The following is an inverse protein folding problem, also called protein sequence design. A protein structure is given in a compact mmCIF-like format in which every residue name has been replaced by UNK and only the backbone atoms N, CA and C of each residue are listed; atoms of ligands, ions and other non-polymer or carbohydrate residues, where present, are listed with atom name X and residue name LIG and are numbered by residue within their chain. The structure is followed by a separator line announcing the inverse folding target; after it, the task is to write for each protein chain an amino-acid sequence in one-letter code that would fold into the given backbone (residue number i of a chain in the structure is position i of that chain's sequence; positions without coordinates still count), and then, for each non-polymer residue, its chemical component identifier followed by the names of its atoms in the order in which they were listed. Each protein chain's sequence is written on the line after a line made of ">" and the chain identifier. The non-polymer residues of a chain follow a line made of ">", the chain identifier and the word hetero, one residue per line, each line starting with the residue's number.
data_IF_872128365567
#
_entry.id   IF_872128365567
#
_cell.length_a   1.000
_cell.length_b   1.000
_cell.length_c   1.000
_cell.angle_alpha   90.00
_cell.angle_beta   90.00
_cell.angle_gamma   90.00
#
_symmetry.space_group_name_H-M   'P 1'
#
loop_
_entity.id
_entity.type
_entity.pdbx_description
1 polymer ?
#
# COMPACT_ATOMS: atom_id res chain seq x y z
N UNK A 1 20.50 11.09 -1.24
CA UNK A 1 19.08 10.47 -0.10
C UNK A 1 18.28 9.32 -0.97
N UNK A 2 18.25 8.23 -0.78
CA UNK A 2 18.11 6.97 -1.78
C UNK A 2 16.38 6.68 -1.73
N UNK A 3 15.74 7.17 -3.25
CA UNK A 3 14.31 7.26 -3.37
C UNK A 3 13.95 5.53 -3.32
N UNK A 4 14.30 4.42 -2.89
CA UNK A 4 13.87 3.40 -2.62
C UNK A 4 14.22 2.47 -1.35
N UNK A 5 13.34 2.21 -0.23
CA UNK A 5 13.34 1.65 1.24
C UNK A 5 13.99 0.43 0.82
N UNK A 6 15.36 0.03 1.47
CA UNK A 6 15.41 -1.01 1.71
C UNK A 6 14.92 -2.40 1.68
N UNK A 7 15.03 -3.50 1.37
CA UNK A 7 14.27 -4.86 1.57
C UNK A 7 13.78 -4.61 2.99
N UNK A 8 14.67 -4.37 4.45
CA UNK A 8 14.37 -4.37 5.16
C UNK A 8 13.35 -3.48 5.74
N UNK A 9 12.92 -1.89 5.22
CA UNK A 9 12.51 -1.08 5.47
C UNK A 9 11.06 -1.40 4.89
N UNK A 10 11.37 -2.42 3.81
CA UNK A 10 9.81 -2.31 3.17
C UNK A 10 9.51 -3.81 4.06
N UNK A 11 9.79 -4.44 4.91
CA UNK A 11 9.27 -5.59 5.58
C UNK A 11 9.13 -4.72 6.68
N UNK A 12 9.42 -3.93 7.49
CA UNK A 12 9.13 -3.28 9.22
C UNK A 12 7.63 -2.66 8.56
N UNK A 13 7.93 -1.80 7.16
CA UNK A 13 6.54 -1.32 7.05
C UNK A 13 5.25 -2.08 6.99
N UNK A 14 5.60 -3.42 6.14
CA UNK A 14 4.40 -4.33 5.65
C UNK A 14 4.27 -4.72 6.98
N UNK A 15 4.87 -5.21 7.47
CA UNK A 15 4.93 -5.76 9.08
C UNK A 15 4.13 -5.33 10.16
N UNK A 16 4.38 -3.94 9.93
CA UNK A 16 3.89 -2.74 10.80
C UNK A 16 2.26 -2.55 10.58
N UNK A 17 1.95 -2.74 9.10
CA UNK A 17 0.90 -2.04 8.63
C UNK A 17 -0.20 -3.16 8.39
N UNK A 18 0.13 -4.59 8.61
CA UNK A 18 -0.85 -5.69 8.08
C UNK A 18 -2.17 -5.64 9.90
N UNK A 19 -1.60 -5.64 10.70
CA UNK A 19 -2.29 -5.33 11.84
C UNK A 19 -3.17 -4.03 12.29
N UNK A 20 -2.65 -3.25 12.24
CA UNK A 20 -2.85 -1.73 12.85
C UNK A 20 -3.85 -1.05 12.96
N UNK A 21 -4.57 -0.91 11.82
CA UNK A 21 -5.91 -0.61 11.18
C UNK A 21 -5.92 1.15 12.03
N UNK A 22 -5.03 1.78 12.33
CA UNK A 22 -5.87 3.21 12.83
C UNK A 22 -6.01 4.26 12.17
N UNK A 23 -4.70 4.06 10.54
CA UNK A 23 -5.48 4.86 9.30
C UNK A 23 -6.70 4.52 9.05
N UNK A 24 -7.70 3.17 9.04
CA UNK A 24 -8.61 2.72 8.00
C UNK A 24 -9.56 3.83 7.69
N UNK A 25 -9.93 4.43 8.88
CA UNK A 25 -11.43 5.37 8.78
C UNK A 25 -11.12 6.58 8.15
N UNK A 26 -9.70 6.84 8.19
CA UNK A 26 -9.33 8.45 7.37
C UNK A 26 -9.02 8.22 6.02
N UNK A 27 -8.93 7.50 5.40
CA UNK A 27 -9.12 7.15 3.89
C UNK A 27 -10.30 7.68 3.42
N UNK A 28 -10.43 8.69 2.79
CA UNK A 28 -11.79 9.38 1.76
C UNK A 28 -11.74 8.34 0.20
N UNK A 29 -10.34 8.01 0.34
CA UNK A 29 -11.21 7.05 -1.08
C UNK A 29 -12.21 5.85 -0.59
N UNK A 30 -11.52 5.12 0.60
CA UNK A 30 -13.10 3.70 0.63
C UNK A 30 -13.81 4.38 1.50
N UNK A 31 -13.90 6.41 2.17
CA UNK A 31 -15.35 6.41 2.46
C UNK A 31 -16.24 6.96 1.07
N UNK A 32 -15.52 7.23 0.08
CA UNK A 32 -16.17 7.48 -1.28
C UNK A 32 -16.44 6.32 -2.33
N UNK A 33 -15.58 5.52 -2.07
CA UNK A 33 -16.23 3.97 -3.07
C UNK A 33 -16.82 2.69 -2.01
N UNK A 34 -16.92 3.10 -0.64
CA UNK A 34 -17.21 2.07 0.12
C UNK A 34 -16.87 0.46 -0.05
N UNK A 35 -15.22 0.29 -0.49
CA UNK A 35 -14.57 -0.56 -0.88
C UNK A 35 -13.38 -0.76 0.08
N UNK A 36 -13.37 -1.36 1.21
CA UNK A 36 -12.58 -1.49 2.02
C UNK A 36 -10.89 -1.80 1.77
N UNK A 37 -10.88 -2.50 -0.26
CA UNK A 37 -9.45 -2.70 -0.63
C UNK A 37 -9.18 -1.46 -0.68
N UNK A 38 -9.75 0.11 -0.88
CA UNK A 38 -9.03 1.17 -1.49
C UNK A 38 -8.73 2.12 0.33
N UNK A 39 -9.65 1.42 1.27
CA UNK A 39 -8.89 1.61 2.92
C UNK A 39 -7.54 1.56 2.69
N UNK A 40 -6.69 2.78 3.69
CA UNK A 40 -5.65 2.85 3.86
C UNK A 40 -5.00 1.55 3.94
N UNK A 41 -5.78 0.87 5.33
CA UNK A 41 -5.42 -0.26 5.56
C UNK A 41 -5.44 -1.76 4.80
N UNK A 42 -6.46 -1.43 3.99
CA UNK A 42 -6.74 -2.60 3.34
C UNK A 42 -5.31 -2.99 2.10
N UNK A 43 -5.14 -1.43 1.47
CA UNK A 43 -3.44 -1.36 0.56
C UNK A 43 -2.42 -1.95 1.36
N UNK A 44 -2.16 -1.52 2.73
CA UNK A 44 -1.68 -2.27 3.58
C UNK A 44 -1.05 -3.84 3.66
N UNK A 45 -2.87 -3.95 3.95
CA UNK A 45 -3.01 -5.81 3.53
C UNK A 45 -2.54 -6.58 2.02
N UNK A 46 -3.04 -5.39 1.43
CA UNK A 46 -3.14 -5.99 -0.32
C UNK A 46 -0.96 -5.80 -0.49
N UNK A 47 -0.63 -4.68 0.26
CA UNK A 47 0.90 -4.85 -0.02
C UNK A 47 2.04 -6.00 0.64
N UNK A 48 1.30 -6.30 2.19
CA UNK A 48 1.79 -7.12 2.40
C UNK A 48 1.30 -8.76 1.72
N UNK A 49 0.41 -9.02 1.88
CA UNK A 49 -0.19 -10.32 0.41
C UNK A 49 1.00 -10.30 -0.80
N UNK A 50 1.30 -9.68 -1.27
CA UNK A 50 2.11 -9.66 -2.18
C UNK A 50 3.43 -9.61 -2.08
N UNK A 51 4.07 -8.93 -1.12
CA UNK A 51 4.94 -9.63 -0.41
C UNK A 51 5.79 -10.70 -0.16
N UNK A 52 4.42 -11.36 0.50
CA UNK A 52 4.66 -13.03 0.85
C UNK A 52 4.35 -13.51 -0.38
N UNK A 53 3.88 -13.26 -1.51
CA UNK A 53 3.36 -14.14 -2.44
C UNK A 53 2.26 -14.86 -2.24
N UNK A 54 1.20 -14.44 -1.47
CA UNK A 54 -0.20 -14.82 -0.87
C UNK A 54 -1.13 -14.70 -2.27
N UNK A 55 -0.67 -13.00 -2.76
CA UNK A 55 -1.30 -12.78 -4.22
C UNK A 55 -0.44 -12.29 -5.21
N UNK A 56 -0.37 -12.24 -6.23
CA UNK A 56 0.09 -11.71 -7.50
C UNK A 56 -0.89 -10.79 -7.81
N UNK A 57 0.37 -10.39 -8.99
CA UNK A 57 0.07 -8.72 -9.55
C UNK A 57 -1.32 -9.41 -10.97
N UNK A 58 -2.64 -9.86 -10.50
CA UNK A 58 -3.57 -9.38 -11.25
C UNK A 58 -4.36 -7.98 -11.49
N UNK A 59 -4.87 -8.49 -12.99
CA UNK A 59 -5.15 -6.93 -13.54
C UNK A 59 -6.19 -6.32 -12.32
N UNK A 60 -6.88 -6.56 -11.42
CA UNK A 60 -7.65 -6.02 -10.49
C UNK A 60 -6.87 -5.44 -9.20
N UNK A 61 -5.46 -6.91 -9.09
CA UNK A 61 -4.42 -6.32 -8.28
C UNK A 61 -4.27 -4.75 -8.12
N UNK A 62 -3.82 -4.76 -9.89
CA UNK A 62 -2.58 -3.28 -10.43
C UNK A 62 -4.27 -2.38 -10.00
N UNK A 63 -5.03 -2.78 -10.46
CA UNK A 63 -6.06 -1.81 -10.65
C UNK A 63 -6.31 -0.63 -9.29
N UNK A 64 -6.25 -1.87 -8.26
CA UNK A 64 -6.42 -1.44 -6.57
C UNK A 64 -5.33 -0.29 -6.31
N UNK A 65 -3.96 -0.99 -7.04
CA UNK A 65 -3.16 -0.41 -6.31
C UNK A 65 -2.76 1.36 -6.62
N UNK A 66 -3.75 0.95 -8.47
CA UNK A 66 -3.43 2.37 -8.95
C UNK A 66 -4.64 3.10 -8.68
N UNK A 67 -5.52 2.89 -8.04
CA UNK A 67 -6.38 3.65 -7.18
C UNK A 67 -6.22 4.57 -5.94
N UNK A 68 -4.83 4.17 -4.85
CA UNK A 68 -4.58 4.84 -4.28
C UNK A 68 -4.11 5.92 -4.79
N UNK A 69 -4.58 7.32 -4.08
CA UNK A 69 -3.91 8.97 -4.59
C UNK A 69 -2.78 9.18 -3.73
N UNK A 70 -2.20 8.48 -3.09
CA UNK A 70 -1.05 8.87 -2.16
C UNK A 70 -1.05 9.58 -1.25
N UNK A 71 -2.38 10.20 -1.47
CA UNK A 71 -2.73 11.53 0.04
C UNK A 71 -2.17 11.85 0.68
N UNK A 72 -1.01 10.86 1.45
CA UNK A 72 -0.75 11.00 2.78
C UNK A 72 -1.37 10.74 4.07
N UNK A 73 -2.60 10.52 4.10
CA UNK A 73 -3.57 10.65 5.15
C UNK A 73 -2.81 8.98 5.85
N UNK A 74 -2.47 8.54 5.21
CA UNK A 74 -1.75 7.12 6.01
C UNK A 74 -0.76 7.04 6.63
N UNK A 75 -0.09 8.26 6.31
CA UNK A 75 1.34 8.21 7.31
C UNK A 75 0.72 9.46 8.36
N UNK A 76 -0.10 10.63 8.02
CA UNK A 76 -0.76 11.53 9.13
C UNK A 76 -1.18 10.65 10.18
N UNK A 77 -2.30 9.44 10.29
CA UNK A 77 -2.37 8.93 11.16
C UNK A 77 -1.56 7.78 11.62
N UNK A 78 -0.18 7.57 11.13
CA UNK A 78 1.01 6.39 11.35
C UNK A 78 1.30 6.21 13.11
N UNK A 79 0.73 6.23 13.99
CA UNK A 79 1.35 6.44 15.19
C UNK A 79 3.06 5.75 15.24
N UNK A 80 3.40 4.40 14.37
CA UNK A 80 4.68 4.32 14.61
C UNK A 80 5.79 4.91 13.85
N UNK A 81 4.86 5.81 12.45
CA UNK A 81 5.80 6.82 12.06
C UNK A 81 6.52 6.03 10.69
N UNK A 82 5.65 5.27 10.63
CA UNK A 82 6.29 4.19 8.98
C UNK A 82 6.10 5.11 7.69
N UNK A 83 6.55 4.92 6.70
CA UNK A 83 6.02 5.30 5.11
C UNK A 83 5.51 4.13 4.63
N UNK A 84 4.07 3.92 4.55
CA UNK A 84 3.26 3.06 4.17
C UNK A 84 3.14 3.68 2.78
N UNK A 85 3.11 4.83 2.25
CA UNK A 85 3.29 5.42 1.12
C UNK A 85 4.12 5.08 0.16
N UNK A 86 5.27 4.80 0.66
CA UNK A 86 6.86 4.55 -0.07
C UNK A 86 6.48 3.36 -0.79
N UNK A 87 6.18 2.24 -0.03
CA UNK A 87 5.65 0.88 -0.18
C UNK A 87 4.73 0.90 -0.90
N UNK A 88 3.84 1.80 -1.86
CA UNK A 88 2.76 1.41 -2.61
C UNK A 88 3.15 2.14 -3.98
N UNK A 89 4.51 3.36 -3.95
CA UNK A 89 5.12 3.96 -4.93
C UNK A 89 5.85 2.84 -5.58
N UNK A 90 6.88 1.44 -4.41
CA UNK A 90 7.70 0.39 -4.81
C UNK A 90 6.81 -0.24 -5.59
N UNK A 91 5.52 -0.44 -5.38
CA UNK A 91 4.75 -2.02 -5.51
C UNK A 91 4.22 -1.57 -6.94
N UNK A 92 4.00 -0.09 -7.36
CA UNK A 92 3.53 0.22 -8.58
C UNK A 92 4.78 0.05 -9.63
N UNK A 93 6.26 0.11 -9.04
CA UNK A 93 7.28 0.49 -9.21
C UNK A 93 7.77 -1.35 -10.41
N UNK A 94 7.10 -2.18 -9.11
CA UNK A 94 7.03 -3.62 -9.53
C UNK A 94 6.36 -3.92 -10.76
N UNK A 95 5.28 -3.43 -10.53
CA UNK A 95 4.35 -3.51 -12.03
C UNK A 95 4.56 -2.87 -13.30
N UNK A 96 4.89 -1.71 -13.33
CA UNK A 96 6.33 -1.20 -14.21
C UNK A 96 7.17 -2.20 -15.01
N UNK A 97 7.94 -2.31 -13.96
CA UNK A 97 9.05 -4.07 -14.34
C UNK A 97 8.55 -4.86 -15.45
N UNK A 98 7.15 -5.51 -14.41
CA UNK A 98 6.38 -6.83 -15.07
C UNK A 98 5.84 -6.44 -16.04
N UNK A 99 6.29 -5.24 -16.77
CA UNK A 99 4.82 -4.83 -17.85
C UNK A 99 3.56 -4.85 -17.82
N UNK A 100 2.92 -4.86 -16.49
CA UNK A 100 2.03 -4.74 -15.89
C UNK A 100 0.80 -3.47 -15.70
N UNK A 101 1.55 -2.12 -15.97
CA UNK A 101 0.94 -0.83 -15.73
C UNK A 101 -0.72 -0.62 -16.22
N UNK A 102 -1.26 -0.23 -15.80
CA UNK A 102 -2.14 0.37 -16.80
C UNK A 102 -2.77 1.09 -18.21
#
# INVERSE_FOLDING_TARGET
>A
MSLHLSAEEHAKVLNGCRFCGLCAHACTLANATHNDANSARGQGRLLYALHTGMLDFTPRVVELLYQSTNCKVRQAWCVPRLDPDAAIRAARFDVVARRKAP
#
